data_IF_854517491488
#
_entry.id   IF_854517491488
#
_cell.length_a   1.000
_cell.length_b   1.000
_cell.length_c   1.000
_cell.angle_alpha   90.00
_cell.angle_beta   90.00
_cell.angle_gamma   90.00
#
_symmetry.space_group_name_H-M   'P 1'
#
loop_
_entity.id
_entity.type
_entity.pdbx_description
1 polymer ?
#
# COMPACT_ATOMS: atom_id res chain seq x y z
N UNK A 1 -10.14 18.20 0.56
CA UNK A 1 -9.96 17.73 1.71
C UNK A 1 -10.68 16.16 1.97
N UNK A 2 -12.04 16.66 2.00
CA UNK A 2 -12.75 15.34 2.60
C UNK A 2 -13.48 14.63 1.52
N UNK A 3 -13.57 15.11 0.02
CA UNK A 3 -13.35 14.58 -1.30
C UNK A 3 -11.90 13.93 -1.89
N UNK A 4 -10.70 13.84 -1.00
CA UNK A 4 -9.24 13.46 -1.22
C UNK A 4 -9.47 12.27 0.04
N UNK A 5 -9.79 12.30 1.34
CA UNK A 5 -10.26 11.06 1.91
C UNK A 5 -10.98 10.10 1.64
N UNK A 6 -12.46 10.42 0.99
CA UNK A 6 -12.99 9.61 0.51
C UNK A 6 -12.45 8.72 -0.96
N UNK A 7 -11.86 9.74 -1.60
CA UNK A 7 -10.79 8.80 -3.07
C UNK A 7 -9.91 8.17 -2.02
N UNK A 8 -8.95 8.68 -1.06
CA UNK A 8 -8.51 7.55 -0.54
C UNK A 8 -8.69 6.16 0.12
N UNK A 9 -9.82 6.30 1.13
CA UNK A 9 -10.13 4.83 1.61
C UNK A 9 -11.43 4.64 0.80
N UNK A 10 -12.02 4.78 -0.29
CA UNK A 10 -11.89 3.96 -1.76
C UNK A 10 -11.10 3.23 -2.32
N UNK A 11 -9.75 3.98 -2.34
CA UNK A 11 -8.65 2.82 -3.22
C UNK A 11 -8.12 1.90 -1.94
N UNK A 12 -8.14 2.00 -0.67
CA UNK A 12 -7.79 1.33 0.38
C UNK A 12 -8.80 0.24 0.50
N UNK A 13 -10.35 0.65 0.33
CA UNK A 13 -11.03 -0.57 0.42
C UNK A 13 -11.03 -2.01 -0.46
N UNK A 14 -10.26 -1.18 -1.94
CA UNK A 14 -10.36 -1.77 -3.32
C UNK A 14 -8.71 -3.16 -3.11
N UNK A 15 -8.35 -2.88 -1.89
CA UNK A 15 -7.30 -3.98 -1.77
C UNK A 15 -7.45 -5.09 -0.94
N UNK A 16 -8.32 -4.65 0.35
CA UNK A 16 -8.37 -6.05 1.05
C UNK A 16 -9.66 -6.53 0.32
N UNK A 17 -10.42 -6.13 -0.78
CA UNK A 17 -11.37 -6.97 -1.01
C UNK A 17 -11.33 -7.88 -1.58
N UNK A 18 -10.45 -7.76 -2.80
CA UNK A 18 -9.70 -8.76 -4.03
C UNK A 18 -8.93 -9.97 -3.26
N UNK A 19 -8.13 -9.00 -2.04
CA UNK A 19 -7.07 -9.57 -0.89
C UNK A 19 -7.81 -11.09 -0.68
N UNK A 20 -9.06 -10.83 0.18
CA UNK A 20 -9.53 -11.48 0.72
C UNK A 20 -10.63 -12.51 0.23
N UNK A 21 -11.00 -12.49 -1.40
CA UNK A 21 -11.55 -13.21 -1.96
C UNK A 21 -10.50 -13.95 -3.18
N UNK A 22 -9.44 -14.17 -3.03
CA UNK A 22 -8.23 -14.66 -3.33
C UNK A 22 -8.39 -16.50 -3.55
N UNK A 23 -7.94 -17.20 -4.58
CA UNK A 23 -8.31 -18.24 -4.46
C UNK A 23 -6.61 -19.12 -4.68
N UNK A 24 -5.93 -19.56 -3.87
CA UNK A 24 -6.34 -20.37 -2.58
C UNK A 24 -6.35 -18.88 -1.56
N UNK A 25 -7.53 -18.94 -0.40
CA UNK A 25 -7.66 -17.99 0.38
C UNK A 25 -6.22 -17.20 1.51
N UNK A 26 -6.17 -16.40 0.98
CA UNK A 26 -4.96 -15.88 2.51
C UNK A 26 -5.50 -16.34 3.89
N UNK A 27 -4.79 -17.14 4.30
CA UNK A 27 -4.67 -17.45 5.66
C UNK A 27 -5.13 -16.17 7.11
N UNK A 28 -5.93 -16.02 7.48
CA UNK A 28 -5.94 -15.18 9.00
C UNK A 28 -6.49 -13.43 8.08
N UNK A 29 -6.38 -13.52 6.79
CA UNK A 29 -6.49 -12.23 6.38
C UNK A 29 -7.97 -11.87 5.96
N UNK A 30 -8.69 -10.85 6.24
CA UNK A 30 -9.61 -10.03 6.52
C UNK A 30 -9.63 -8.54 6.79
N UNK A 31 -10.78 -7.56 6.90
CA UNK A 31 -10.61 -6.65 6.81
C UNK A 31 -10.01 -5.83 8.03
N UNK A 32 -9.80 -6.52 9.13
CA UNK A 32 -9.60 -6.93 10.41
C UNK A 32 -7.82 -6.16 10.07
N UNK A 33 -7.63 -6.04 8.95
CA UNK A 33 -6.06 -5.93 8.47
C UNK A 33 -5.96 -4.06 8.09
N UNK A 34 -6.72 -4.07 8.07
CA UNK A 34 -7.09 -2.51 7.71
C UNK A 34 -6.88 -1.73 8.85
N UNK A 35 -6.09 -1.38 8.86
CA UNK A 35 -5.57 -0.60 10.13
C UNK A 35 -5.26 1.11 9.70
N UNK A 36 -6.25 2.03 8.88
CA UNK A 36 -5.99 3.21 8.38
C UNK A 36 -6.94 3.63 9.41
N UNK A 37 -6.62 5.09 10.02
CA UNK A 37 -7.74 5.92 10.45
C UNK A 37 -8.89 6.41 9.39
N UNK A 38 -8.14 6.36 8.14
CA UNK A 38 -9.57 7.10 6.92
C UNK A 38 -10.59 5.90 6.58
N UNK A 39 -10.61 4.86 7.18
CA UNK A 39 -11.53 3.60 6.94
C UNK A 39 -12.82 3.77 7.03
N UNK A 40 -12.99 4.91 7.95
CA UNK A 40 -14.58 4.98 8.48
C UNK A 40 -15.32 6.38 7.38
N UNK A 41 -14.58 6.37 6.35
CA UNK A 41 -15.04 6.92 5.22
C UNK A 41 -16.40 6.29 4.50
N UNK A 42 -15.95 4.97 4.36
CA UNK A 42 -16.48 4.04 3.58
C UNK A 42 -17.82 3.34 4.31
N UNK A 43 -18.17 4.11 5.46
CA UNK A 43 -19.22 3.53 6.15
C UNK A 43 -20.86 4.07 5.80
N UNK A 44 -20.12 4.83 4.57
CA UNK A 44 -21.87 5.28 3.77
C UNK A 44 -22.24 4.00 3.14
N UNK A 45 -21.43 2.67 2.61
CA UNK A 45 -22.11 1.86 2.03
C UNK A 45 -22.30 0.82 3.23
N UNK A 46 -23.86 0.25 3.15
CA UNK A 46 -24.35 -0.43 3.78
C UNK A 46 -23.75 -1.96 3.76
N UNK A 47 -22.59 -2.33 3.14
CA UNK A 47 -21.75 -3.95 3.66
C UNK A 47 -20.42 -3.33 4.68
N UNK A 48 -19.91 -1.80 4.47
CA UNK A 48 -19.15 -1.56 5.53
C UNK A 48 -19.57 -0.45 6.63
N UNK A 49 -20.88 -0.29 7.00
CA UNK A 49 -21.48 0.68 7.91
C UNK A 49 -20.88 -0.13 9.52
N UNK A 50 -20.51 -1.12 9.63
CA UNK A 50 -19.58 -1.45 10.91
C UNK A 50 -18.71 -0.78 10.97
N UNK A 51 -18.03 0.11 9.97
CA UNK A 51 -16.67 0.82 10.07
C UNK A 51 -16.92 1.97 10.32
N UNK A 52 -18.08 2.54 10.77
CA UNK A 52 -18.29 4.04 11.43
C UNK A 52 -17.38 4.73 12.71
N UNK A 53 -16.64 4.05 13.04
CA UNK A 53 -15.34 4.39 14.03
C UNK A 53 -14.11 4.05 12.63
N UNK A 54 -12.83 5.55 13.14
CA UNK A 54 -11.69 5.19 12.77
C UNK A 54 -10.99 4.40 12.97
N UNK A 55 -9.93 3.89 12.63
CA UNK A 55 -8.82 2.23 13.24
C UNK A 55 -8.61 3.27 14.75
N UNK A 56 -8.35 2.59 15.90
CA UNK A 56 -7.37 3.26 16.93
C UNK A 56 -6.07 2.29 17.48
N UNK A 57 -5.38 2.93 17.57
CA UNK A 57 -3.81 2.28 17.21
C UNK A 57 -2.82 3.14 16.85
N UNK A 58 -1.93 2.97 16.70
CA UNK A 58 -0.42 3.35 16.27
C UNK A 58 -0.27 2.85 14.68
N UNK A 59 -0.72 3.61 13.59
CA UNK A 59 -0.99 3.61 12.36
C UNK A 59 0.55 3.08 12.11
N UNK A 60 0.72 1.79 11.28
CA UNK A 60 2.11 1.80 10.60
C UNK A 60 1.76 1.58 9.85
N UNK A 61 1.23 1.48 8.81
CA UNK A 61 0.49 1.27 7.34
C UNK A 61 -0.71 0.96 7.09
N UNK A 62 -1.51 1.40 5.85
CA UNK A 62 -2.80 0.82 5.87
C UNK A 62 -3.96 -0.12 6.35
N UNK A 63 -2.41 -1.29 5.78
CA UNK A 63 -2.58 -2.48 5.58
C UNK A 63 -1.91 -3.31 6.57
N UNK A 64 -1.62 -4.13 7.06
CA UNK A 64 -0.62 -5.03 7.75
C UNK A 64 -1.30 -6.19 7.91
N UNK A 65 -0.33 -7.77 7.38
CA UNK A 65 -0.35 -8.59 7.30
C UNK A 65 0.49 -9.63 7.46
N UNK A 66 0.49 -10.66 8.47
CA UNK A 66 1.27 -11.58 8.96
C UNK A 66 0.98 -12.53 7.99
N UNK A 67 1.77 -12.97 7.22
CA UNK A 67 1.85 -14.55 6.00
C UNK A 67 2.76 -15.21 6.62
N UNK A 68 1.71 -16.05 7.95
CA UNK A 68 2.25 -16.77 8.49
C UNK A 68 2.09 -18.01 8.02
N UNK A 69 1.96 -18.59 7.08
CA UNK A 69 1.93 -19.37 5.98
C UNK A 69 2.99 -19.46 4.72
N UNK A 70 3.47 -18.42 4.60
CA UNK A 70 4.10 -17.81 3.01
C UNK A 70 3.07 -18.00 1.64
N UNK A 71 1.96 -17.56 2.00
CA UNK A 71 1.28 -17.89 0.66
C UNK A 71 1.02 -16.70 -0.09
N UNK A 72 1.10 -15.59 0.97
CA UNK A 72 1.11 -14.10 -0.20
C UNK A 72 2.33 -14.09 -0.82
N UNK A 73 3.77 -14.43 -0.11
CA UNK A 73 4.75 -14.51 -0.41
C UNK A 73 4.64 -15.46 -1.89
N UNK A 74 4.41 -16.88 -1.49
CA UNK A 74 4.28 -17.56 -2.94
C UNK A 74 3.58 -16.85 -4.07
N UNK A 75 2.53 -16.08 -3.93
CA UNK A 75 1.62 -15.85 -4.61
C UNK A 75 2.53 -14.23 -5.49
N UNK A 76 3.75 -13.58 -4.33
CA UNK A 76 4.18 -12.46 -4.95
C UNK A 76 5.13 -12.76 -5.99
N UNK A 77 5.94 -14.20 -5.94
CA UNK A 77 6.53 -14.72 -6.44
C UNK A 77 6.15 -14.98 -7.59
N UNK A 78 4.82 -16.30 -7.59
CA UNK A 78 4.30 -16.41 -8.48
C UNK A 78 4.03 -15.31 -9.96
N UNK A 79 4.19 -13.79 -9.02
CA UNK A 79 3.23 -12.75 -10.37
C UNK A 79 5.18 -11.81 -10.85
N UNK A 80 5.57 -12.86 -10.15
CA UNK A 80 6.96 -12.31 -10.42
C UNK A 80 7.47 -10.45 -9.47
N UNK A 81 6.65 -10.63 -8.62
CA UNK A 81 7.03 -9.56 -7.41
C UNK A 81 8.56 -9.32 -6.77
N UNK A 82 8.47 -11.14 -6.25
CA UNK A 82 9.54 -11.26 -6.02
C UNK A 82 10.22 -12.15 -6.30
N UNK A 83 11.35 -12.11 -5.90
CA UNK A 83 12.67 -13.30 -6.58
C UNK A 83 12.25 -14.64 -5.82
N UNK A 84 12.20 -15.59 -6.45
CA UNK A 84 11.98 -16.90 -5.82
C UNK A 84 13.25 -17.45 -5.17
N UNK A 85 14.75 -17.45 -5.58
CA UNK A 85 16.02 -17.36 -5.04
C UNK A 85 16.00 -17.02 -3.38
N UNK A 86 15.47 -15.99 -3.14
CA UNK A 86 15.87 -15.36 -1.74
C UNK A 86 14.16 -15.55 -1.58
N UNK A 87 13.19 -15.73 -1.71
CA UNK A 87 11.94 -15.35 -0.73
C UNK A 87 10.98 -16.66 -0.74
N UNK A 88 11.67 -18.19 -1.21
CA UNK A 88 10.77 -19.20 -0.88
C UNK A 88 11.21 -19.61 0.35
N UNK A 89 9.69 -19.86 0.40
CA UNK A 89 9.77 -20.05 2.45
C UNK A 89 9.66 -19.36 3.00
N UNK A 90 9.84 -17.80 2.99
CA UNK A 90 9.59 -17.23 3.77
C UNK A 90 8.15 -16.71 4.29
N UNK A 91 8.32 -16.12 5.46
CA UNK A 91 6.72 -16.17 5.84
C UNK A 91 7.11 -14.46 7.05
N UNK A 92 7.36 -13.57 5.84
CA UNK A 92 7.31 -12.24 6.28
C UNK A 92 6.21 -10.95 6.81
N UNK A 93 6.28 -10.20 7.76
CA UNK A 93 5.28 -9.00 7.96
C UNK A 93 5.05 -8.46 6.88
N UNK A 94 3.98 -7.82 6.06
CA UNK A 94 4.02 -7.51 5.20
C UNK A 94 2.97 -5.79 5.90
N UNK A 95 3.45 -4.90 4.92
CA UNK A 95 3.26 -3.59 5.80
C UNK A 95 3.01 -2.67 4.10
N UNK A 96 1.63 -2.80 4.10
CA UNK A 96 0.94 -2.34 2.60
C UNK A 96 0.25 -0.59 2.69
N UNK A 97 1.03 0.39 2.05
CA UNK A 97 0.70 1.62 1.79
C UNK A 97 0.04 1.77 0.58
N UNK A 98 -1.04 2.14 0.40
CA UNK A 98 -1.84 2.43 -0.90
C UNK A 98 -1.94 3.44 -1.03
N UNK A 99 -1.78 4.24 -2.21
CA UNK A 99 -1.89 5.51 -2.90
C UNK A 99 -2.85 5.46 -3.88
N UNK A 100 -3.95 6.05 -3.63
CA UNK A 100 -4.84 5.78 -4.96
C UNK A 100 -5.18 7.65 -5.17
N UNK A 101 -5.28 7.45 -6.65
CA UNK A 101 -5.20 8.67 -7.35
C UNK A 101 -6.52 9.07 -8.83
N UNK A 102 -6.80 9.92 -8.88
CA UNK A 102 -7.60 10.29 -10.47
C UNK A 102 -6.97 10.59 -11.76
N UNK A 103 -5.06 10.58 -11.50
CA UNK A 103 -4.59 11.33 -12.51
C UNK A 103 -3.68 10.03 -12.98
N UNK A 104 -3.18 10.39 -13.67
CA UNK A 104 -2.61 9.39 -14.53
C UNK A 104 -0.93 8.81 -13.87
N UNK A 105 -0.96 7.19 -13.95
CA UNK A 105 -0.01 6.59 -13.16
C UNK A 105 1.50 7.05 -13.44
N UNK A 106 1.93 8.06 -14.35
CA UNK A 106 3.59 8.52 -15.21
C UNK A 106 3.20 9.75 -14.14
N UNK A 107 2.06 10.41 -12.97
CA UNK A 107 2.13 11.54 -12.39
C UNK A 107 2.86 11.32 -10.88
N UNK A 108 3.85 12.11 -10.55
CA UNK A 108 4.25 11.71 -9.22
C UNK A 108 3.16 12.07 -7.73
N UNK A 109 3.37 10.81 -6.86
CA UNK A 109 2.53 10.70 -5.76
C UNK A 109 3.02 11.02 -4.68
N UNK A 110 2.43 11.47 -3.79
CA UNK A 110 3.43 12.13 -2.43
C UNK A 110 3.30 11.11 -1.68
N UNK A 111 4.91 10.98 -0.87
CA UNK A 111 4.95 10.37 0.38
C UNK A 111 5.21 11.48 1.63
N UNK A 112 4.60 10.89 2.90
CA UNK A 112 5.05 11.48 3.79
C UNK A 112 6.48 11.27 4.40
N UNK A 113 7.29 11.96 5.28
CA UNK A 113 8.40 11.91 5.92
C UNK A 113 8.33 10.70 6.19
N UNK A 114 7.33 10.06 7.65
CA UNK A 114 6.82 8.86 7.94
C UNK A 114 7.30 7.91 6.88
N UNK A 115 6.17 8.18 6.35
CA UNK A 115 5.95 6.87 5.39
C UNK A 115 7.38 6.55 5.00
N UNK A 116 8.26 7.39 4.65
CA UNK A 116 9.42 7.28 3.92
C UNK A 116 10.61 6.86 4.72
N UNK A 117 10.63 7.38 5.66
CA UNK A 117 11.48 6.93 6.98
C UNK A 117 11.25 5.23 6.65
N UNK A 118 10.03 4.57 7.44
CA UNK A 118 9.47 3.59 7.35
C UNK A 118 9.74 2.18 6.24
N UNK A 119 9.90 2.88 5.21
CA UNK A 119 10.45 2.22 3.95
C UNK A 119 11.71 1.83 3.85
N UNK A 120 12.21 2.85 4.19
CA UNK A 120 14.02 2.28 4.34
C UNK A 120 14.42 1.75 6.12
N UNK A 121 13.43 2.04 6.92
CA UNK A 121 13.63 0.65 7.88
C UNK A 121 13.43 -0.64 7.50
N UNK A 122 12.77 -0.63 6.26
CA UNK A 122 11.92 -2.34 6.24
C UNK A 122 12.58 -2.51 5.00
N UNK A 123 13.42 -2.20 4.31
CA UNK A 123 14.10 -2.43 3.25
C UNK A 123 15.15 -3.88 3.28
N UNK A 124 14.37 -4.52 1.85
CA UNK A 124 15.48 -6.07 2.04
C UNK A 124 16.59 -6.39 1.74
N UNK A 125 17.24 -4.78 1.15
CA UNK A 125 18.20 -4.67 0.14
C UNK A 125 20.36 -4.97 1.54
N UNK A 126 19.48 -5.62 2.74
CA UNK A 126 20.59 -6.24 3.37
C UNK A 126 20.55 -7.45 3.78
N UNK A 127 19.25 -8.34 2.93
CA UNK A 127 19.23 -9.86 3.28
C UNK A 127 17.76 -9.91 4.31
N UNK A 128 17.33 -9.06 4.76
CA UNK A 128 16.21 -8.95 5.63
C UNK A 128 14.66 -9.80 5.07
N UNK A 129 14.26 -10.91 5.44
CA UNK A 129 13.27 -11.58 5.11
C UNK A 129 12.15 -11.25 6.23
N UNK A 130 12.21 -10.54 7.31
CA UNK A 130 11.30 -10.70 8.27
C UNK A 130 10.06 -9.48 7.84
N UNK A 131 10.43 -8.62 7.12
CA UNK A 131 9.21 -7.62 6.38
C UNK A 131 9.36 -6.94 5.35
N UNK A 132 8.47 -7.02 4.56
CA UNK A 132 8.13 -6.34 3.45
C UNK A 132 7.46 -5.11 3.50
N UNK A 133 7.91 -3.87 3.49
CA UNK A 133 6.89 -2.40 2.56
C UNK A 133 7.05 -2.50 1.40
N UNK A 134 5.02 -2.16 0.80
CA UNK A 134 4.72 -2.47 -0.45
C UNK A 134 3.77 -1.82 -1.01
N UNK A 135 3.97 -0.51 -1.43
CA UNK A 135 3.04 0.45 -2.08
C UNK A 135 2.34 -0.13 -2.73
N UNK A 136 0.73 -0.45 -2.92
CA UNK A 136 0.01 -0.52 -3.68
C UNK A 136 -0.52 0.96 -4.56
N UNK A 137 -0.31 1.25 -5.63
CA UNK A 137 -0.93 2.03 -6.14
C UNK A 137 -2.11 1.71 -7.11
N UNK A 138 -3.00 2.17 -6.06
CA UNK A 138 -4.27 1.99 -7.24
C UNK A 138 -4.71 3.79 -8.09
N UNK A 139 -5.33 3.58 -9.23
CA UNK A 139 -5.27 4.35 -10.15
C UNK A 139 -6.76 4.07 -10.88
N UNK A 140 -7.58 4.84 -10.28
CA UNK A 140 -9.23 5.63 -11.00
C UNK A 140 -9.15 6.17 -12.21
N UNK A 141 -8.95 5.94 -13.27
CA UNK A 141 -9.55 7.03 -14.09
C UNK A 141 -10.42 6.55 -15.40
N UNK A 142 -10.68 7.81 -15.46
CA UNK A 142 -12.35 7.62 -16.46
C UNK A 142 -13.48 7.15 -15.67
N UNK A 143 -14.07 7.41 -14.55
CA UNK A 143 -14.80 7.14 -14.17
C UNK A 143 -16.26 6.41 -14.63
N UNK A 144 -16.27 7.15 -16.01
CA UNK A 144 -16.94 6.81 -16.58
C UNK A 144 -17.05 6.08 -17.96
N UNK A 145 -15.53 5.55 -17.99
CA UNK A 145 -15.05 4.66 -18.63
C UNK A 145 -14.89 3.42 -18.12
N UNK A 146 -15.18 3.35 -16.75
CA UNK A 146 -14.86 1.95 -15.78
C UNK A 146 -12.97 1.12 -15.75
N UNK A 147 -12.57 2.04 -16.57
CA UNK A 147 -10.88 1.64 -16.22
C UNK A 147 -10.12 1.88 -14.67
N UNK A 148 -9.82 0.52 -14.44
CA UNK A 148 -9.31 0.47 -12.44
C UNK A 148 -8.11 -0.11 -13.42
N UNK A 149 -6.68 0.76 -12.63
CA UNK A 149 -5.29 0.74 -12.39
C UNK A 149 -4.87 0.09 -11.40
N UNK A 150 -3.91 -1.08 -11.51
CA UNK A 150 -3.11 -1.10 -10.04
C UNK A 150 -2.28 -1.57 -10.76
N UNK A 151 -0.82 -0.79 -9.83
CA UNK A 151 0.61 -0.81 -9.75
C UNK A 151 0.71 -1.11 -8.66
N UNK A 152 1.64 -1.95 -8.11
CA UNK A 152 2.70 -2.76 -7.44
C UNK A 152 3.63 -2.55 -7.27
N UNK A 153 4.41 -1.84 -6.32
CA UNK A 153 6.03 -1.81 -5.73
C UNK A 153 6.45 -2.22 -4.41
N UNK A 154 7.32 -3.41 -4.91
CA UNK A 154 7.70 -4.19 -3.81
C UNK A 154 9.23 -3.58 -2.97
N UNK A 155 9.27 -3.56 -1.91
CA UNK A 155 10.19 -2.75 -1.45
C UNK A 155 11.16 -1.59 -2.18
N UNK A 156 10.86 -0.41 -2.30
CA UNK A 156 10.20 0.82 -3.27
C UNK A 156 11.60 1.39 -2.41
N UNK A 157 12.34 1.15 -1.09
CA UNK A 157 13.32 1.64 -1.34
C UNK A 157 14.85 0.64 -2.25
N UNK A 158 14.64 -0.15 -2.29
CA UNK A 158 15.65 -1.32 -3.49
C UNK A 158 15.22 -1.14 -4.70
N UNK A 159 14.17 -0.84 -5.33
CA UNK A 159 14.18 0.03 -6.34
C UNK A 159 14.50 1.67 -6.34
N UNK A 160 14.66 2.10 -5.45
CA UNK A 160 15.23 3.63 -5.32
C UNK A 160 16.64 3.61 -5.49
N UNK A 161 17.51 2.15 -4.98
CA UNK A 161 18.71 2.57 -4.81
C UNK A 161 19.38 1.95 -6.60
N UNK A 162 18.54 0.88 -7.01
CA UNK A 162 18.84 0.78 -8.25
C UNK A 162 17.97 1.27 -9.75
N UNK A 163 17.91 2.54 -8.91
CA UNK A 163 17.37 3.65 -9.93
C UNK A 163 15.75 3.51 -11.06
N UNK A 164 14.94 2.42 -10.72
CA UNK A 164 13.62 2.25 -10.74
C UNK A 164 12.77 3.34 -10.20
N UNK A 165 12.80 3.64 -9.28
CA UNK A 165 11.82 5.09 -9.03
C UNK A 165 12.85 5.69 -8.40
N UNK A 166 12.05 7.73 -8.95
CA UNK A 166 12.99 8.73 -8.84
C UNK A 166 12.18 9.20 -7.49
N UNK A 167 12.79 9.60 -6.50
CA UNK A 167 12.42 10.39 -5.03
C UNK A 167 13.41 11.68 -5.49
N UNK A 168 11.90 12.48 -5.38
CA UNK A 168 12.10 14.04 -5.41
C UNK A 168 11.63 14.75 -4.22
N UNK A 169 12.58 15.22 -3.43
CA UNK A 169 12.29 15.59 -1.84
C UNK A 169 11.46 17.03 -2.62
N UNK A 170 10.34 17.00 -1.75
CA UNK A 170 9.94 18.80 -2.02
C UNK A 170 10.43 20.05 -1.11
N UNK A 171 11.25 20.70 -2.04
CA UNK A 171 11.96 21.51 -1.14
C UNK A 171 11.38 23.13 -0.97
N UNK A 172 11.22 23.03 0.16
CA UNK A 172 11.19 24.48 0.64
C UNK A 172 12.09 25.67 0.14
N UNK A 173 11.75 26.69 -0.61
CA UNK A 173 12.22 27.54 -0.99
C UNK A 173 11.68 28.36 -0.28
N UNK A 174 12.46 29.53 0.46
CA UNK A 174 12.23 30.93 0.98
C UNK A 174 12.83 31.76 0.37
N UNK A 175 12.15 32.82 -0.21
CA UNK A 175 12.63 34.33 -0.70
C UNK A 175 12.19 35.34 0.06
N UNK A 176 13.17 35.98 0.79
CA UNK A 176 12.83 37.22 1.34
C UNK A 176 12.77 38.21 0.18
N UNK A 177 11.50 39.28 1.00
CA UNK A 177 10.79 40.36 0.30
C UNK A 177 12.19 41.14 0.20
N UNK A 178 13.02 41.18 -0.78
CA UNK A 178 13.53 42.87 -1.24
C UNK A 178 14.17 42.85 -2.54
#
# INVERSE_FOLDING_TARGET
>A
MERDKQIGAAGELFVPEPLSRLEPSLPGFSIANWQSTIRHYVSCHPEYSGLQRPWVGHETSDIVYDDANGDFTKLLIDKGYLDAGMWTGARPRYYVEVKATTKICSTRFFMSKNQYRRMQEKTNGNGNRAAVYIIFRFRVFNLETGNIGLKILVDPESMRVRDEVLFTVESWSVVTAD
#
